data_IF_854115452647
#
_entry.id   IF_854115452647
#
_cell.length_a   1.000
_cell.length_b   1.000
_cell.length_c   1.000
_cell.angle_alpha   90.00
_cell.angle_beta   90.00
_cell.angle_gamma   90.00
#
_symmetry.space_group_name_H-M   'P 1'
#
loop_
_entity.id
_entity.type
_entity.pdbx_description
1 polymer ?
#
# COMPACT_ATOMS: atom_id res chain seq x y z
N UNK A 1 9.94 -15.89 1.75
CA UNK A 1 9.31 -14.40 1.43
C UNK A 1 9.44 -13.26 0.68
N UNK A 2 10.76 -13.94 0.58
CA UNK A 2 11.25 -12.65 -0.92
C UNK A 2 10.48 -13.18 -2.04
N UNK A 3 10.03 -13.93 -2.47
CA UNK A 3 10.09 -14.51 -3.38
C UNK A 3 8.10 -14.20 -4.34
N UNK A 4 7.81 -13.51 -3.20
CA UNK A 4 6.11 -13.16 -3.48
C UNK A 4 5.71 -12.03 -4.18
N UNK A 5 6.57 -11.28 -4.25
CA UNK A 5 6.59 -10.35 -5.57
C UNK A 5 6.74 -10.22 -7.03
N UNK A 6 7.59 -11.33 -6.96
CA UNK A 6 7.91 -11.49 -8.41
C UNK A 6 7.23 -13.54 -8.78
N UNK A 7 6.54 -13.55 -8.09
CA UNK A 7 5.62 -14.41 -8.15
C UNK A 7 3.93 -13.58 -9.08
N UNK A 8 4.05 -12.80 -7.89
CA UNK A 8 2.82 -11.58 -8.55
C UNK A 8 3.36 -11.25 -9.61
N UNK A 9 4.06 -10.38 -10.13
CA UNK A 9 4.43 -9.69 -11.38
C UNK A 9 4.28 -11.08 -12.50
N UNK A 10 4.90 -12.20 -12.40
CA UNK A 10 4.43 -13.11 -13.29
C UNK A 10 3.45 -13.47 -13.55
N UNK A 11 2.23 -13.74 -12.67
CA UNK A 11 0.99 -14.00 -13.10
C UNK A 11 0.54 -12.56 -13.65
N UNK A 12 0.64 -11.33 -13.31
CA UNK A 12 -0.02 -10.27 -13.82
C UNK A 12 0.57 -9.66 -14.83
N UNK A 13 1.69 -9.72 -15.24
CA UNK A 13 2.48 -9.89 -16.84
C UNK A 13 1.66 -10.08 -18.00
N UNK A 14 1.07 -11.79 -17.66
CA UNK A 14 0.22 -12.06 -18.76
C UNK A 14 -1.26 -11.75 -18.50
N UNK A 15 -1.27 -10.89 -18.34
CA UNK A 15 -2.94 -10.03 -18.70
C UNK A 15 -2.46 -8.92 -19.42
N UNK A 16 -3.56 -8.80 -20.07
CA UNK A 16 -3.62 -7.64 -21.06
C UNK A 16 -3.57 -6.27 -20.22
N UNK A 17 -2.70 -5.04 -20.50
CA UNK A 17 -2.88 -4.01 -19.91
C UNK A 17 -2.68 -4.04 -18.41
N UNK A 18 -1.88 -5.15 -17.99
CA UNK A 18 -1.38 -5.10 -16.56
C UNK A 18 0.33 -4.91 -16.56
N UNK A 19 0.61 -4.30 -17.47
CA UNK A 19 1.82 -4.80 -17.38
C UNK A 19 2.22 -3.68 -16.36
N UNK A 20 1.91 -1.97 -16.50
CA UNK A 20 2.28 -1.44 -15.03
C UNK A 20 2.08 -1.50 -13.62
N UNK A 21 0.92 -2.36 -13.92
CA UNK A 21 0.82 -2.80 -12.58
C UNK A 21 1.34 -4.25 -12.07
N UNK A 22 2.09 -5.04 -12.78
CA UNK A 22 3.15 -6.09 -12.71
C UNK A 22 4.65 -5.78 -11.95
N UNK A 23 5.02 -3.85 -12.74
CA UNK A 23 6.18 -3.67 -12.25
C UNK A 23 5.16 -3.28 -11.08
N UNK A 24 4.96 -2.54 -10.49
CA UNK A 24 4.21 -1.83 -9.44
C UNK A 24 4.15 -3.38 -8.23
N UNK A 25 3.43 -4.33 -8.58
CA UNK A 25 3.45 -5.50 -7.64
C UNK A 25 5.01 -5.69 -7.47
N UNK A 26 5.82 -6.13 -8.32
CA UNK A 26 6.96 -6.68 -7.87
C UNK A 26 8.09 -5.48 -7.24
N UNK A 27 7.63 -4.55 -7.27
CA UNK A 27 8.86 -3.37 -6.67
C UNK A 27 8.30 -2.96 -4.95
N UNK A 28 7.05 -2.98 -4.66
CA UNK A 28 6.23 -2.62 -3.67
C UNK A 28 7.28 -3.04 -2.05
N UNK A 29 8.15 -3.86 -2.40
CA UNK A 29 9.29 -4.06 -1.27
C UNK A 29 10.28 -3.73 -1.59
N UNK A 30 10.50 -2.54 -2.51
CA UNK A 30 12.01 -2.41 -2.61
C UNK A 30 11.76 -0.83 -1.49
N UNK A 31 13.06 -0.50 -1.41
CA UNK A 31 13.69 0.06 -0.16
C UNK A 31 14.60 1.31 -1.07
N UNK A 32 14.00 2.98 -0.58
CA UNK A 32 15.05 4.16 -0.82
C UNK A 32 16.13 4.08 -1.03
N UNK A 33 17.03 3.16 0.31
CA UNK A 33 18.10 2.85 0.37
C UNK A 33 19.15 1.77 -0.80
N UNK A 34 18.34 1.40 -1.45
CA UNK A 34 18.44 -0.39 -1.88
C UNK A 34 18.65 -1.32 -1.02
N UNK A 35 18.47 -1.20 0.06
CA UNK A 35 18.40 -2.55 0.87
C UNK A 35 16.40 -2.93 0.84
N UNK A 36 16.37 -2.91 -0.38
CA UNK A 36 15.14 -3.97 -0.34
C UNK A 36 15.31 -5.11 -1.60
N UNK A 37 14.24 -5.32 -2.14
CA UNK A 37 13.40 -6.63 -2.71
C UNK A 37 12.77 -6.65 -3.85
N UNK A 38 12.66 -7.12 -4.98
CA UNK A 38 13.57 -8.25 -5.45
C UNK A 38 15.02 -7.50 -6.30
N UNK A 39 14.55 -6.37 -6.71
CA UNK A 39 15.94 -6.06 -7.75
C UNK A 39 16.74 -4.78 -6.74
N UNK A 40 16.57 -4.21 -5.61
CA UNK A 40 17.58 -3.82 -4.75
C UNK A 40 17.77 -2.05 -5.51
N UNK A 41 16.64 -1.69 -5.97
CA UNK A 41 16.23 -0.64 -6.47
C UNK A 41 16.43 0.84 -5.54
N UNK A 42 16.45 1.86 -5.75
CA UNK A 42 16.93 3.11 -5.07
C UNK A 42 15.80 4.43 -5.58
N UNK A 43 15.72 5.00 -4.77
CA UNK A 43 15.08 6.07 -4.70
C UNK A 43 13.76 6.77 -5.74
N UNK A 44 14.15 6.97 -6.82
CA UNK A 44 13.07 7.22 -8.12
C UNK A 44 13.62 6.06 -9.20
N UNK A 45 14.03 5.21 -9.01
CA UNK A 45 14.11 3.77 -9.68
C UNK A 45 13.08 3.18 -9.45
N UNK A 46 12.19 3.16 -7.99
CA UNK A 46 11.35 2.28 -7.23
C UNK A 46 10.27 3.20 -7.99
N UNK A 47 9.26 2.77 -8.99
CA UNK A 47 7.56 3.19 -9.22
C UNK A 47 7.32 3.82 -8.14
N UNK A 48 6.58 4.76 -8.34
CA UNK A 48 6.11 5.69 -7.58
C UNK A 48 5.07 5.30 -6.74
N UNK A 49 3.95 4.03 -7.62
CA UNK A 49 2.82 3.61 -6.53
C UNK A 49 3.55 2.55 -6.10
N UNK A 50 4.56 1.84 -6.09
CA UNK A 50 5.40 1.05 -5.55
C UNK A 50 6.02 1.97 -4.12
N UNK A 51 6.43 3.10 -4.16
CA UNK A 51 6.59 3.54 -3.05
C UNK A 51 5.56 3.88 -1.92
N UNK A 52 4.48 4.26 -3.04
CA UNK A 52 2.91 4.52 -1.80
C UNK A 52 2.55 3.58 -1.28
N UNK A 53 2.31 2.19 -1.95
CA UNK A 53 1.72 0.90 -1.39
C UNK A 53 2.92 0.38 0.17
N UNK A 54 4.01 0.66 -0.61
CA UNK A 54 5.31 0.28 0.81
C UNK A 54 5.16 1.20 1.90
N UNK A 55 4.67 2.31 2.06
CA UNK A 55 4.14 3.59 3.75
C UNK A 55 2.82 3.09 3.82
N UNK A 56 2.03 2.55 2.96
CA UNK A 56 0.51 2.29 3.49
C UNK A 56 0.57 1.08 4.05
N UNK A 57 1.31 -0.38 3.02
CA UNK A 57 1.09 -1.43 4.04
C UNK A 57 1.88 -1.57 5.42
N UNK A 58 3.10 -0.99 5.42
CA UNK A 58 4.06 -0.51 6.74
C UNK A 58 2.94 0.07 7.44
N UNK A 59 1.93 1.10 7.42
CA UNK A 59 1.25 1.90 8.19
C UNK A 59 -0.34 0.77 8.61
N UNK A 60 -0.73 0.05 7.69
CA UNK A 60 -1.65 -1.12 8.06
C UNK A 60 -1.27 -1.97 8.95
N UNK A 61 0.05 -2.35 8.14
CA UNK A 61 0.84 -3.95 8.87
C UNK A 61 1.37 -3.32 10.66
N UNK A 62 1.42 -1.77 10.98
CA UNK A 62 1.51 -1.26 12.19
C UNK A 62 0.46 -1.20 13.17
N UNK A 63 -0.68 -0.85 12.53
CA UNK A 63 -1.68 -0.45 13.13
C UNK A 63 -3.12 -1.35 13.48
N UNK A 64 -2.84 -2.66 12.33
CA UNK A 64 -3.67 -3.78 12.59
C UNK A 64 -3.17 -4.39 13.45
N UNK A 65 -4.66 -5.31 14.30
CA UNK A 65 -4.27 -6.18 15.20
C UNK A 65 -4.13 -7.17 14.72
N UNK A 66 -3.28 -8.57 14.99
CA UNK A 66 -2.34 -9.96 14.46
C UNK A 66 -2.82 -10.49 15.80
N UNK A 67 -3.03 -11.84 15.75
CA UNK A 67 -3.42 -13.07 16.39
C UNK A 67 -2.19 -13.17 17.60
N UNK A 68 -0.65 -12.62 17.32
CA UNK A 68 0.09 -12.01 18.47
C UNK A 68 0.46 -10.95 18.38
N UNK A 69 0.02 -9.59 18.38
CA UNK A 69 0.51 -8.94 18.35
C UNK A 69 -0.74 -7.30 18.59
N UNK A 70 -0.92 -6.77 19.35
CA UNK A 70 -2.13 -5.55 19.42
C UNK A 70 -1.69 -4.56 18.34
N UNK A 71 -2.90 -4.05 17.93
CA UNK A 71 -2.62 -2.86 17.14
C UNK A 71 -2.17 -1.94 17.79
N UNK A 72 -0.75 -1.14 17.19
CA UNK A 72 -0.40 0.11 17.12
C UNK A 72 -1.17 1.51 17.08
N UNK A 73 -1.16 2.40 18.03
CA UNK A 73 -1.97 3.70 17.89
C UNK A 73 -1.23 4.06 16.85
N UNK A 74 -2.48 4.79 16.18
CA UNK A 74 -1.87 5.25 14.78
C UNK A 74 -0.83 6.81 14.97
N UNK A 75 -0.61 7.62 16.09
CA UNK A 75 0.20 8.27 16.28
C UNK A 75 1.70 7.74 16.54
N UNK A 76 1.79 6.74 17.30
CA UNK A 76 3.00 5.86 17.16
C UNK A 76 3.49 5.34 15.49
N UNK A 77 2.87 4.77 14.94
CA UNK A 77 3.01 4.39 13.42
C UNK A 77 3.43 5.26 12.63
N UNK A 78 3.07 6.38 12.94
CA UNK A 78 2.97 8.04 12.01
C UNK A 78 4.63 8.47 12.65
N UNK A 79 5.10 8.46 13.48
CA UNK A 79 6.18 8.59 14.11
C UNK A 79 7.58 7.54 13.69
N UNK A 80 6.52 6.32 13.64
CA UNK A 80 8.13 5.42 13.30
C UNK A 80 8.12 5.64 11.65
N UNK A 81 7.06 5.20 10.77
CA UNK A 81 7.06 6.03 9.58
C UNK A 81 8.43 7.23 8.89
N UNK A 82 7.93 8.20 9.98
CA UNK A 82 8.91 9.19 9.90
C UNK A 82 10.32 9.05 10.04
N UNK A 83 10.63 8.43 11.31
CA UNK A 83 11.90 8.03 11.43
C UNK A 83 12.56 6.89 10.73
N UNK A 84 11.80 6.35 9.74
CA UNK A 84 12.59 5.56 8.22
C UNK A 84 12.56 5.96 7.19
N UNK A 85 12.13 7.64 7.20
CA UNK A 85 12.64 7.95 5.53
C UNK A 85 13.77 8.21 5.28
N UNK A 86 13.94 8.83 4.25
CA UNK A 86 15.34 8.30 3.60
C UNK A 86 15.82 6.89 3.60
N UNK A 87 15.80 6.15 4.73
CA UNK A 87 16.21 4.77 4.51
C UNK A 87 15.50 3.69 3.78
N UNK A 88 14.13 3.59 4.49
CA UNK A 88 13.11 2.95 4.45
C UNK A 88 12.05 2.93 3.19
N UNK A 89 11.82 4.53 3.60
CA UNK A 89 10.36 5.08 2.68
C UNK A 89 10.79 6.50 2.13
N UNK A 90 10.05 6.80 1.28
CA UNK A 90 9.99 8.27 0.34
C UNK A 90 9.74 9.11 1.49
N UNK A 91 10.49 10.61 1.01
CA UNK A 91 10.39 11.66 2.38
C UNK A 91 9.41 12.40 1.73
N UNK A 92 8.79 12.26 0.43
CA UNK A 92 7.50 13.09 -0.58
C UNK A 92 6.56 12.34 0.02
N UNK A 93 6.61 10.82 -0.09
CA UNK A 93 5.07 10.53 0.23
C UNK A 93 5.07 9.73 1.71
N UNK A 94 5.91 9.99 2.23
CA UNK A 94 5.50 10.05 3.86
C UNK A 94 4.96 11.31 4.23
N UNK A 95 5.52 12.12 4.00
CA UNK A 95 4.43 13.80 4.22
C UNK A 95 3.38 13.97 3.46
N UNK A 96 3.06 13.38 2.49
CA UNK A 96 1.81 13.39 1.79
C UNK A 96 0.59 12.04 2.27
N UNK A 97 1.51 11.22 3.04
CA UNK A 97 0.42 10.14 3.85
C UNK A 97 0.03 11.06 5.02
N UNK A 98 0.89 11.79 5.70
CA UNK A 98 0.88 12.54 6.86
C UNK A 98 0.21 13.51 6.70
N UNK A 99 -0.16 14.46 5.53
CA UNK A 99 -1.03 15.22 6.02
C UNK A 99 -2.29 14.82 5.68
N UNK A 100 -2.47 13.66 5.16
CA UNK A 100 -3.73 12.82 4.78
C UNK A 100 -4.00 12.30 6.40
N UNK A 101 -3.41 11.70 6.91
CA UNK A 101 -3.46 11.14 8.60
C UNK A 101 -4.08 12.16 9.60
N UNK A 102 -3.30 13.59 8.99
CA UNK A 102 -3.33 14.95 9.80
C UNK A 102 -4.70 15.41 10.22
N UNK A 103 -5.32 15.20 9.07
CA UNK A 103 -6.76 15.90 8.94
C UNK A 103 -7.87 14.90 9.09
N UNK A 104 -7.55 13.79 9.26
CA UNK A 104 -8.55 12.12 8.96
C UNK A 104 -9.11 12.19 10.45
N UNK A 105 -10.51 11.27 10.03
CA UNK A 105 -10.63 10.86 11.61
C UNK A 105 -10.24 9.93 12.92
N UNK A 106 -10.83 9.45 13.66
CA UNK A 106 -9.82 8.33 14.32
C UNK A 106 -10.80 6.80 13.62
N UNK A 107 -11.75 7.00 13.01
CA UNK A 107 -11.84 5.58 11.97
C UNK A 107 -11.18 5.67 10.35
N UNK A 108 -11.35 6.62 10.13
CA UNK A 108 -10.22 6.57 9.18
C UNK A 108 -8.96 6.08 9.16
N UNK A 109 -8.14 6.32 10.00
CA UNK A 109 -6.58 6.20 11.06
C UNK A 109 -6.55 5.07 11.09
N UNK A 110 -8.27 4.42 11.47
CA UNK A 110 -8.17 2.54 12.12
C UNK A 110 -8.84 2.08 10.60
N UNK A 111 -8.36 2.48 9.68
CA UNK A 111 -9.77 1.17 8.95
C UNK A 111 -10.80 1.25 8.88
N UNK A 112 -11.58 2.23 9.53
CA UNK A 112 -12.93 1.67 9.82
C UNK A 112 -14.04 2.25 9.28
N UNK A 113 -13.48 3.84 8.58
CA UNK A 113 -14.11 4.11 7.59
C UNK A 113 -15.17 3.81 6.92
N UNK A 114 -16.61 3.72 6.81
CA UNK A 114 -17.60 3.11 5.82
C UNK A 114 -17.48 3.33 4.20
N UNK A 115 -16.90 4.94 4.13
CA UNK A 115 -16.86 5.65 2.83
C UNK A 115 -15.46 6.08 2.46
N UNK A 116 -14.94 4.99 1.70
CA UNK A 116 -13.89 4.97 0.20
C UNK A 116 -14.73 5.69 -0.63
N UNK A 117 -14.79 7.11 -0.68
CA UNK A 117 -15.69 7.76 -1.65
C UNK A 117 -14.58 8.24 -2.82
N UNK A 118 -13.68 7.09 -3.79
CA UNK A 118 -13.32 7.73 -4.59
C UNK A 118 -13.56 9.10 -5.12
N UNK A 119 -13.15 9.89 -4.70
CA UNK A 119 -13.42 11.46 -5.74
C UNK A 119 -11.94 10.86 -7.17
N UNK A 120 -12.53 10.80 -8.30
CA UNK A 120 -12.47 11.04 -9.45
C UNK A 120 -11.63 12.06 -9.68
N UNK A 121 -10.02 12.24 -9.56
CA UNK A 121 -9.43 13.42 -10.04
C UNK A 121 -9.94 13.69 -11.56
N UNK A 122 -10.43 14.00 -12.17
CA UNK A 122 -10.33 14.23 -13.62
C UNK A 122 -12.26 14.42 -13.60
N UNK A 123 -12.85 15.45 -13.63
CA UNK A 123 -14.41 16.02 -14.55
C UNK A 123 -15.08 14.57 -14.56
N UNK A 124 -14.90 13.14 -14.71
CA UNK A 124 -15.88 12.42 -15.18
C UNK A 124 -16.74 11.57 -14.05
N UNK A 125 -17.90 12.19 -14.05
CA UNK A 125 -18.86 11.58 -13.18
C UNK A 125 -19.13 9.69 -13.74
N UNK A 126 -18.32 8.69 -12.77
CA UNK A 126 -18.78 7.66 -13.16
C UNK A 126 -20.00 7.10 -12.36
N UNK A 127 -21.06 7.56 -13.02
CA UNK A 127 -23.01 7.60 -12.56
C UNK A 127 -23.04 5.97 -12.86
N UNK A 128 -22.24 4.79 -12.56
CA UNK A 128 -22.94 3.48 -12.62
C UNK A 128 -22.63 2.82 -10.78
N UNK A 129 -23.55 2.11 -10.32
CA UNK A 129 -23.51 1.71 -9.12
C UNK A 129 -22.81 -0.04 -9.81
N UNK A 130 -21.54 -0.47 -9.34
CA UNK A 130 -20.80 -1.84 -9.93
C UNK A 130 -22.18 -2.50 -9.03
N UNK A 131 -23.07 -2.91 -10.19
CA UNK A 131 -23.67 -4.45 -9.63
C UNK A 131 -23.22 -5.25 -9.23
N UNK A 132 -23.66 -5.78 -7.50
CA UNK A 132 -23.32 -6.78 -7.03
C UNK A 132 -22.94 -8.24 -7.84
N UNK A 133 -22.28 -8.53 -8.43
CA UNK A 133 -21.57 -9.72 -8.84
C UNK A 133 -20.10 -9.58 -9.31
N UNK A 134 -19.44 -10.12 -7.92
CA UNK A 134 -18.11 -10.87 -7.92
C UNK A 134 -17.75 -10.39 -6.76
N UNK A 135 -18.46 -10.58 -5.17
CA UNK A 135 -17.93 -10.99 -3.63
C UNK A 135 -16.71 -12.04 -4.17
N UNK A 136 -15.33 -11.45 -4.75
CA UNK A 136 -14.19 -11.70 -4.27
C UNK A 136 -13.76 -10.69 -3.15
N UNK A 137 -13.80 -11.10 -1.85
CA UNK A 137 -13.64 -10.45 -1.27
C UNK A 137 -12.25 -10.04 -0.62
N UNK A 138 -11.86 -9.04 -0.85
CA UNK A 138 -10.38 -8.56 -0.38
C UNK A 138 -9.83 -9.25 0.50
N UNK A 139 -10.68 -9.75 1.29
CA UNK A 139 -10.21 -10.38 2.82
C UNK A 139 -9.40 -11.93 1.94
N UNK A 140 -9.95 -12.63 1.39
CA UNK A 140 -8.78 -13.80 0.83
C UNK A 140 -8.03 -13.91 0.47
N UNK A 141 -7.88 -12.31 -0.54
CA UNK A 141 -5.97 -12.30 -0.90
C UNK A 141 -5.00 -11.37 -0.40
N UNK A 142 -5.78 -11.20 0.96
CA UNK A 142 -4.28 -10.63 2.44
C UNK A 142 -4.13 -11.66 2.89
N UNK A 143 -4.84 -12.85 3.20
CA UNK A 143 -4.73 -13.76 4.09
C UNK A 143 -3.04 -14.55 3.39
N UNK A 144 -2.85 -14.72 1.92
CA UNK A 144 -1.88 -15.50 1.31
C UNK A 144 -0.53 -14.83 1.17
N UNK A 145 -0.62 -13.48 2.01
CA UNK A 145 0.75 -12.74 2.10
C UNK A 145 1.55 -12.76 3.35
N UNK A 146 0.81 -13.81 4.54
CA UNK A 146 1.64 -13.19 5.66
C UNK A 146 1.84 -14.69 6.53
N UNK A 147 1.99 -15.58 5.27
CA UNK A 147 2.65 -16.56 6.32
C UNK A 147 4.09 -16.65 6.59
#
# INVERSE_FOLDING_TARGET
MEQHPVIGERILRHVDDYGEISAIVRHHHERVDGLGYPDQLERDRIPLLGRIIAVADAYNAMTSARPYRDAMPSRVARLRLAQAVEAQFDTSVVAAFEAILAGASDDYRAGRGADFVLHSFAGAEVTEPLEETASLRLADVAVATIG
#
